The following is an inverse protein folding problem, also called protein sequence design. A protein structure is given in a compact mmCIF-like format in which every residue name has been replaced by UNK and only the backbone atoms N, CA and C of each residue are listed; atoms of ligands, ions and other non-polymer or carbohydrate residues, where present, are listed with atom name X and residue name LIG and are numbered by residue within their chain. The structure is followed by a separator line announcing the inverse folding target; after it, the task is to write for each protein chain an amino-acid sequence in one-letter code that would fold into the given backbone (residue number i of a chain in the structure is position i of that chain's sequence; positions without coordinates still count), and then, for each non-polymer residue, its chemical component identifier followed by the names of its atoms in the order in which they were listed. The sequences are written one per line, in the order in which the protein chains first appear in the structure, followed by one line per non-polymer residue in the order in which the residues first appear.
data_IF_720254176968
#
_entry.id   IF_720254176968
#
_cell.length_a   1.000
_cell.length_b   1.000
_cell.length_c   1.000
_cell.angle_alpha   90.00
_cell.angle_beta   90.00
_cell.angle_gamma   90.00
#
_symmetry.space_group_name_H-M   'P 1'
#
loop_
_entity.id
_entity.type
_entity.pdbx_description
1 polymer ?
#
# COMPACT_ATOMS: atom_id res chain seq x y z
N UNK A 1 -4.44 -15.27 -4.26
CA UNK A 1 -2.98 -15.00 -4.05
C UNK A 1 -1.46 -14.14 -5.04
N UNK A 2 -1.96 -13.75 -5.88
CA UNK A 2 -1.35 -13.39 -7.43
C UNK A 2 -0.18 -11.83 -6.46
N UNK A 3 -0.97 -11.35 -6.12
CA UNK A 3 -0.43 -9.81 -6.22
C UNK A 3 0.16 -9.87 -4.52
N UNK A 4 0.15 -10.69 -3.75
CA UNK A 4 1.16 -11.16 -2.25
C UNK A 4 2.56 -11.90 -2.96
N UNK A 5 2.45 -12.62 -4.23
CA UNK A 5 3.39 -13.28 -4.81
C UNK A 5 4.60 -12.03 -5.72
N UNK A 6 3.58 -11.08 -6.41
CA UNK A 6 4.56 -10.07 -6.73
C UNK A 6 5.39 -9.25 -5.25
N UNK A 7 4.69 -8.83 -4.53
CA UNK A 7 5.19 -8.25 -3.34
C UNK A 7 6.28 -8.96 -2.70
N UNK A 8 6.49 -9.92 -2.82
CA UNK A 8 7.14 -10.67 -2.01
C UNK A 8 8.48 -10.88 -3.03
N UNK A 9 8.15 -11.46 -4.67
CA UNK A 9 9.00 -12.05 -5.31
C UNK A 9 10.50 -10.53 -5.70
N UNK A 10 9.78 -9.07 -5.56
CA UNK A 10 10.36 -8.27 -6.04
C UNK A 10 11.28 -7.55 -4.91
N UNK A 11 10.48 -7.61 -3.79
CA UNK A 11 10.63 -7.15 -2.36
C UNK A 11 12.12 -8.11 -2.47
N UNK A 12 12.41 -9.56 -2.42
CA UNK A 12 13.21 -10.34 -2.56
C UNK A 12 14.48 -10.17 -3.42
N UNK A 13 14.09 -9.89 -4.31
CA UNK A 13 15.15 -9.59 -5.83
C UNK A 13 16.06 -8.49 -5.31
N UNK A 14 14.87 -7.50 -4.39
CA UNK A 14 15.67 -5.83 -4.78
C UNK A 14 16.38 -5.84 -3.83
N UNK A 15 15.86 -6.85 -2.49
CA UNK A 15 17.11 -6.65 -1.12
C UNK A 15 18.16 -7.27 -1.91
N UNK A 16 17.84 -8.02 -2.12
CA UNK A 16 19.46 -9.19 -2.36
C UNK A 16 20.13 -8.96 -3.56
N UNK A 17 19.65 -8.00 -4.57
CA UNK A 17 20.59 -6.83 -5.57
C UNK A 17 21.43 -5.66 -4.72
N UNK A 18 20.17 -5.54 -4.21
CA UNK A 18 20.84 -4.22 -3.03
C UNK A 18 22.22 -4.48 -2.05
N UNK A 19 21.91 -5.51 -1.76
CA UNK A 19 23.31 -6.37 -0.97
C UNK A 19 24.48 -6.64 -1.50
N UNK A 20 24.15 -6.89 -2.87
CA UNK A 20 25.41 -7.38 -3.66
C UNK A 20 25.83 -6.06 -4.13
N UNK A 21 25.14 -5.17 -5.00
CA UNK A 21 25.18 -4.00 -5.79
C UNK A 21 25.85 -3.04 -4.84
N UNK A 22 25.02 -2.15 -4.17
CA UNK A 22 25.27 -1.13 -3.30
C UNK A 22 24.56 -1.17 -2.13
N UNK A 23 25.50 -1.83 -0.74
CA UNK A 23 25.24 -2.08 0.64
C UNK A 23 24.66 -1.04 1.13
N UNK A 24 25.53 0.03 0.92
CA UNK A 24 24.90 1.82 2.03
C UNK A 24 23.67 2.20 1.44
N UNK A 25 22.94 1.54 0.23
CA UNK A 25 22.03 2.38 -0.30
C UNK A 25 20.60 1.17 0.88
N UNK A 26 20.37 2.10 2.04
CA UNK A 26 18.89 0.74 3.08
C UNK A 26 18.38 0.57 1.96
N UNK A 27 18.96 -1.40 1.62
CA UNK A 27 18.38 -2.05 0.72
C UNK A 27 16.61 -2.34 0.92
N UNK A 28 16.82 -3.07 2.21
CA UNK A 28 15.53 -3.12 2.62
C UNK A 28 14.39 -2.18 2.60
N UNK A 29 14.54 -1.02 2.58
CA UNK A 29 13.81 0.56 2.63
C UNK A 29 13.21 0.24 1.41
N UNK A 30 13.78 0.26 0.06
CA UNK A 30 14.01 0.74 -1.20
C UNK A 30 13.21 -0.82 -2.06
N UNK A 31 13.32 -2.13 -1.34
CA UNK A 31 12.91 -3.43 -1.61
C UNK A 31 11.38 -3.25 -1.14
N UNK A 32 10.96 -2.83 -0.79
CA UNK A 32 9.65 -2.64 0.55
C UNK A 32 8.85 -2.01 -0.74
N UNK A 33 9.46 -0.92 -0.70
CA UNK A 33 8.72 -0.09 -1.89
C UNK A 33 8.26 0.06 -2.63
N UNK A 34 9.60 -1.31 -3.75
CA UNK A 34 9.59 -0.88 -5.12
C UNK A 34 8.51 -2.55 -4.77
N UNK A 35 8.12 -3.02 -4.11
CA UNK A 35 7.68 -4.22 -4.20
C UNK A 35 5.79 -4.15 -3.84
N UNK A 36 5.65 -3.18 -2.49
CA UNK A 36 4.64 -2.20 -2.78
C UNK A 36 4.24 -1.33 -3.86
N UNK A 37 5.00 -1.05 -4.71
CA UNK A 37 4.59 0.09 -5.94
C UNK A 37 4.34 -1.19 -7.16
N UNK A 38 5.12 -2.06 -6.74
CA UNK A 38 4.93 -3.05 -8.15
C UNK A 38 3.51 -3.82 -8.02
N UNK A 39 3.20 -4.09 -6.65
CA UNK A 39 2.14 -4.53 -6.52
C UNK A 39 0.98 -3.90 -6.71
N UNK A 40 0.61 -2.77 -6.07
CA UNK A 40 -0.29 -1.77 -6.63
C UNK A 40 -0.45 -1.12 -7.90
N UNK A 41 0.71 -1.73 -8.79
CA UNK A 41 0.85 -1.19 -10.31
C UNK A 41 -0.30 -2.80 -11.27
N UNK A 42 0.25 -3.65 -10.48
CA UNK A 42 -0.59 -5.01 -10.95
C UNK A 42 -1.84 -5.17 -10.75
N UNK A 43 -2.32 -4.96 -9.68
CA UNK A 43 -3.67 -4.56 -9.08
C UNK A 43 -4.41 -3.48 -9.60
N UNK A 44 -4.14 -2.00 -9.51
CA UNK A 44 -4.22 -1.11 -10.11
C UNK A 44 -4.25 -1.61 -11.34
N UNK A 45 -3.99 -1.86 -12.58
CA UNK A 45 -3.91 -2.16 -13.90
C UNK A 45 -5.16 -3.48 -14.57
N UNK A 46 -5.64 -4.30 -13.06
CA UNK A 46 -6.49 -5.66 -12.98
C UNK A 46 -8.01 -4.63 -13.17
N UNK A 47 -7.84 -3.13 -12.89
CA UNK A 47 -9.31 -2.44 -13.07
C UNK A 47 -9.72 -2.12 -14.10
N UNK A 48 -8.61 -2.12 -15.28
CA UNK A 48 -8.83 -1.54 -16.97
C UNK A 48 -8.91 -2.82 -17.54
N UNK A 49 -7.94 -4.09 -16.96
CA UNK A 49 -7.61 -5.40 -17.75
C UNK A 49 -8.18 -6.02 -17.38
N UNK A 50 -9.08 -7.29 -17.87
CA UNK A 50 -9.48 -8.55 -17.68
C UNK A 50 -10.46 -8.96 -16.30
N UNK A 51 -10.20 -7.43 -15.23
CA UNK A 51 -10.93 -8.32 -14.06
C UNK A 51 -11.78 -7.50 -13.56
N UNK A 52 -11.91 -5.95 -14.52
CA UNK A 52 -13.24 -5.19 -14.38
C UNK A 52 -14.53 -5.51 -13.78
N UNK A 53 -14.91 -6.69 -14.30
CA UNK A 53 -16.46 -7.49 -14.35
C UNK A 53 -16.70 -7.33 -13.07
N UNK A 54 -15.44 -8.89 -12.60
CA UNK A 54 -15.58 -9.09 -11.14
C UNK A 54 -14.85 -8.25 -10.19
N UNK A 55 -14.57 -6.87 -10.37
CA UNK A 55 -13.82 -6.12 -9.27
C UNK A 55 -15.39 -5.28 -9.13
N UNK A 56 -16.27 -5.17 -9.96
CA UNK A 56 -17.30 -4.68 -10.13
C UNK A 56 -18.46 -5.29 -9.19
N UNK A 57 -18.24 -6.51 -9.39
CA UNK A 57 -19.34 -7.72 -8.78
C UNK A 57 -18.89 -7.68 -7.55
N UNK A 58 -17.62 -7.37 -6.87
CA UNK A 58 -17.42 -6.84 -5.20
C UNK A 58 -17.78 -5.88 -4.48
N UNK A 59 -18.04 -4.68 -5.11
CA UNK A 59 -18.60 -3.56 -5.06
C UNK A 59 -19.93 -4.00 -4.14
N UNK A 60 -20.46 -3.76 -2.70
CA UNK A 60 -21.43 -3.82 -1.72
C UNK A 60 -22.68 -2.97 -2.86
N UNK A 61 -24.15 -3.29 -2.84
CA UNK A 61 -24.96 -2.55 -3.31
C UNK A 61 -25.55 -1.71 -2.98
N UNK A 62 -25.12 -1.17 -1.81
CA UNK A 62 -24.83 -0.21 -0.57
C UNK A 62 -24.45 0.98 -1.20
N UNK A 63 -23.74 1.07 -2.46
CA UNK A 63 -22.80 2.21 -2.82
C UNK A 63 -23.12 2.53 -4.49
N UNK A 64 -23.35 3.57 -4.80
CA UNK A 64 -23.91 3.70 -6.01
C UNK A 64 -22.46 3.81 -7.21
N UNK A 65 -22.81 3.57 -8.63
CA UNK A 65 -21.97 3.89 -9.34
C UNK A 65 -20.72 2.67 -9.22
N UNK A 66 -20.81 1.17 -8.96
CA UNK A 66 -19.94 0.38 -8.94
C UNK A 66 -18.68 0.70 -9.90
N UNK A 67 -19.37 1.05 -11.13
CA UNK A 67 -18.13 0.95 -12.09
C UNK A 67 -17.41 2.12 -12.00
N UNK A 68 -17.94 3.31 -11.59
CA UNK A 68 -16.91 4.67 -11.51
C UNK A 68 -16.30 4.54 -10.28
N UNK A 69 -16.95 3.74 -9.08
CA UNK A 69 -15.77 3.38 -8.12
C UNK A 69 -14.94 2.60 -8.30
N UNK A 70 -14.89 1.46 -9.05
CA UNK A 70 -14.20 0.69 -9.30
C UNK A 70 -12.60 1.78 -10.53
N UNK A 71 -13.37 2.50 -10.91
CA UNK A 71 -12.35 3.50 -11.73
C UNK A 71 -11.59 4.01 -10.94
N UNK A 72 -12.38 4.89 -9.90
CA UNK A 72 -11.44 5.72 -9.36
C UNK A 72 -10.18 4.72 -8.47
N UNK A 73 -10.70 3.80 -8.11
CA UNK A 73 -9.73 2.81 -7.19
C UNK A 73 -8.75 2.28 -7.88
N UNK A 74 -9.05 1.89 -9.18
CA UNK A 74 -7.80 1.65 -9.79
C UNK A 74 -7.12 2.87 -10.63
N UNK A 75 -7.37 4.61 -10.85
CA UNK A 75 -6.79 5.24 -10.76
C UNK A 75 -5.75 5.38 -9.80
N UNK A 76 -6.36 5.62 -8.20
CA UNK A 76 -5.63 6.02 -7.32
C UNK A 76 -4.45 4.98 -6.35
N UNK A 77 -4.65 3.55 -6.81
CA UNK A 77 -3.83 2.35 -6.25
C UNK A 77 -2.89 2.80 -7.64
N UNK A 78 -2.56 3.05 -9.10
CA UNK A 78 -1.80 3.66 -9.72
C UNK A 78 -1.16 4.81 -9.32
N UNK A 79 -1.84 6.10 -9.30
CA UNK A 79 -1.57 7.44 -8.62
C UNK A 79 -0.60 6.87 -7.51
N UNK A 80 -0.79 6.00 -6.36
CA UNK A 80 -0.24 5.82 -5.29
C UNK A 80 1.13 5.17 -4.95
N UNK A 81 0.88 4.29 -6.12
CA UNK A 81 2.31 3.38 -6.29
C UNK A 81 3.45 4.60 -6.85
N UNK A 82 3.32 5.02 -8.15
CA UNK A 82 4.04 5.81 -8.81
C UNK A 82 4.24 7.23 -7.55
N UNK A 83 3.26 7.51 -6.96
CA UNK A 83 3.67 8.81 -5.58
C UNK A 83 4.43 8.21 -4.94
N UNK A 84 4.99 6.47 -4.56
CA UNK A 84 5.60 6.13 -3.24
C UNK A 84 6.80 6.16 -4.48
N UNK A 85 6.98 6.29 -5.17
CA UNK A 85 8.42 5.98 -5.88
C UNK A 85 9.27 7.45 -5.74
N UNK A 86 8.52 8.54 -6.11
CA UNK A 86 8.93 9.84 -6.35
C UNK A 86 8.59 10.54 -4.42
N UNK A 87 9.86 11.14 -4.37
CA UNK A 87 10.24 11.35 -3.18
C UNK A 87 9.41 12.87 -2.53
N UNK A 88 9.31 13.20 -3.05
CA UNK A 88 8.52 14.27 -2.46
C UNK A 88 7.35 14.13 -1.87
N UNK A 89 6.41 12.73 -2.27
CA UNK A 89 4.65 12.29 -2.67
C UNK A 89 4.90 11.36 -1.76
N UNK A 90 6.03 10.06 -1.22
CA UNK A 90 6.45 9.10 -0.81
C UNK A 90 5.40 8.81 1.06
N UNK A 91 5.52 10.21 1.61
CA UNK A 91 4.64 10.28 2.37
C UNK A 91 2.79 10.14 1.74
N UNK A 92 2.29 10.68 1.79
CA UNK A 92 1.45 11.68 0.87
C UNK A 92 0.20 9.87 0.41
N UNK A 93 1.42 9.53 -0.39
CA UNK A 93 1.18 7.85 -0.98
C UNK A 93 0.78 7.24 -0.34
N UNK A 94 1.52 6.85 0.64
CA UNK A 94 1.29 5.67 1.47
C UNK A 94 0.82 5.77 2.73
N UNK A 95 -0.09 7.02 2.67
CA UNK A 95 -1.05 7.12 3.59
C UNK A 95 -2.37 7.02 3.18
N UNK A 96 -2.30 7.76 1.58
CA UNK A 96 -3.28 7.04 0.91
C UNK A 96 -3.82 5.76 0.77
N UNK A 97 -2.89 5.29 0.17
CA UNK A 97 -3.38 3.77 -0.17
C UNK A 97 -3.19 3.13 1.26
N UNK A 98 -3.07 3.42 2.14
CA UNK A 98 -3.44 2.77 3.57
C UNK A 98 -4.61 2.63 3.77
N UNK A 99 -5.19 4.07 3.58
CA UNK A 99 -6.67 4.58 3.90
C UNK A 99 -7.71 3.95 2.97
N UNK A 100 -7.00 3.64 1.51
CA UNK A 100 -7.89 3.07 0.64
C UNK A 100 -8.20 1.77 0.49
N UNK A 101 -7.06 1.03 1.09
CA UNK A 101 -6.86 -0.53 2.08
C UNK A 101 -7.67 -0.52 2.94
N UNK A 102 -8.25 0.05 3.88
CA UNK A 102 -9.43 0.34 4.73
C UNK A 102 -10.39 0.42 4.53
N UNK A 103 -10.62 1.31 3.32
CA UNK A 103 -11.69 1.86 2.61
C UNK A 103 -12.18 0.53 2.05
N UNK A 104 -11.44 -0.22 1.79
CA UNK A 104 -11.77 -1.55 0.96
C UNK A 104 -12.04 -2.20 1.00
N UNK A 105 -12.06 -3.01 2.95
CA UNK A 105 -11.84 -4.24 3.29
C UNK A 105 -13.66 -4.55 3.85
N UNK A 106 -14.80 -3.41 3.90
CA UNK A 106 -16.08 -3.90 3.64
C UNK A 106 -16.50 -4.97 2.26
N UNK A 107 -16.08 -4.13 1.02
CA UNK A 107 -15.86 -5.04 -0.06
C UNK A 107 -15.18 -6.61 -0.13
N UNK A 108 -14.24 -6.64 0.58
CA UNK A 108 -13.55 -7.49 0.53
C UNK A 108 -14.42 -8.65 1.93
N UNK A 109 -14.85 -8.25 2.34
CA UNK A 109 -15.69 -9.49 3.80
C UNK A 109 -17.26 -9.38 3.04
N UNK A 110 -17.35 -8.63 1.94
CA UNK A 110 -19.15 -9.06 1.46
C UNK A 110 -18.93 -9.95 0.07
N UNK A 111 -17.94 -9.54 -0.68
CA UNK A 111 -17.40 -11.37 -1.59
C UNK A 111 -17.17 -12.38 -0.57
N UNK A 112 -16.45 -12.19 0.03
CA UNK A 112 -16.03 -13.58 1.61
C UNK A 112 -17.31 -14.22 1.57
N UNK A 113 -18.43 -13.27 2.39
CA UNK A 113 -19.88 -14.01 2.57
C UNK A 113 -21.01 -13.97 1.92
N UNK A 114 -20.75 -13.45 0.49
CA UNK A 114 -21.44 -13.66 -0.59
C UNK A 114 -21.20 -14.63 -1.05
N UNK A 115 -19.98 -15.09 -1.36
CA UNK A 115 -19.69 -16.43 -1.84
C UNK A 115 -19.91 -17.68 -1.53
N UNK A 116 -19.73 -17.60 0.01
CA UNK A 116 -20.15 -18.55 1.15
C UNK A 116 -21.67 -19.12 1.04
N UNK A 117 -22.51 -18.43 0.41
CA UNK A 117 -24.31 -18.71 0.71
C UNK A 117 -24.74 -19.08 -0.56
N UNK A 118 -23.97 -18.08 -1.62
CA UNK A 118 -24.69 -17.86 -2.93
C UNK A 118 -24.85 -19.39 -4.12
N UNK A 119 -23.94 -20.24 -4.20
CA UNK A 119 -23.82 -21.17 -5.25
C UNK A 119 -23.68 -22.76 -4.55
N UNK A 120 -23.01 -22.92 -3.72
CA UNK A 120 -22.97 -24.20 -3.17
C UNK A 120 -21.62 -25.07 -3.67
N UNK A 121 -20.92 -24.02 -4.26
CA UNK A 121 -19.58 -24.71 -4.96
C UNK A 121 -18.27 -23.71 -3.78
N UNK A 122 -17.71 -24.51 -3.76
CA UNK A 122 -16.17 -24.78 -2.93
C UNK A 122 -15.81 -23.25 -3.29
N UNK A 123 -15.58 -21.96 -2.79
CA UNK A 123 -15.03 -21.40 -3.20
C UNK A 123 -13.31 -22.02 -2.60
N UNK A 124 -12.94 -21.23 -3.89
CA UNK A 124 -11.22 -21.43 -3.93
C UNK A 124 -10.50 -21.46 -2.33
N UNK A 125 -9.76 -22.17 -1.76
CA UNK A 125 -9.43 -21.55 -0.20
C UNK A 125 -9.14 -20.11 -0.26
N UNK A 126 -8.38 -19.20 -1.32
CA UNK A 126 -7.57 -18.58 -1.46
C UNK A 126 -8.85 -17.13 -1.37
N UNK A 127 -9.87 -17.32 -2.00
CA UNK A 127 -10.98 -16.84 -1.77
C UNK A 127 -12.42 -16.69 -0.69
N UNK A 128 -11.03 -17.31 0.13
CA UNK A 128 -11.64 -17.57 1.23
C UNK A 128 -11.81 -16.47 2.61
N UNK A 129 -12.35 -15.72 3.52
CA UNK A 129 -12.62 -14.54 4.18
C UNK A 129 -11.50 -14.97 4.87
N UNK A 130 -9.98 -15.74 5.07
CA UNK A 130 -9.28 -15.88 6.21
C UNK A 130 -8.02 -15.13 5.25
N UNK A 131 -7.96 -16.28 3.97
CA UNK A 131 -6.41 -15.74 3.34
C UNK A 131 -6.59 -13.93 2.63
N UNK A 132 -7.56 -13.86 2.31
CA UNK A 132 -7.83 -12.44 2.02
C UNK A 132 -7.94 -10.95 3.43
N UNK A 133 -8.27 -11.69 4.42
CA UNK A 133 -8.00 -10.61 5.55
C UNK A 133 -6.31 -10.80 6.16
N UNK A 134 -5.95 -12.20 6.10
CA UNK A 134 -4.34 -11.79 6.68
C UNK A 134 -3.93 -11.22 4.59
N UNK A 135 -3.88 -11.18 3.86
CA UNK A 135 -3.42 -10.38 2.92
C UNK A 135 -3.85 -8.90 2.92
N UNK A 136 -4.72 -8.72 3.24
CA UNK A 136 -5.07 -7.29 3.23
C UNK A 136 -4.12 -6.59 4.89
N UNK A 137 -3.85 -7.21 5.48
CA UNK A 137 -3.36 -7.44 6.79
C UNK A 137 -1.82 -6.42 6.66
N UNK A 138 -1.32 -7.82 5.72
CA UNK A 138 0.23 -7.59 5.61
C UNK A 138 -0.03 -6.29 4.18
N UNK A 139 -0.56 -5.97 3.59
CA UNK A 139 -0.17 -5.16 2.48
C UNK A 139 -0.58 -3.76 3.75
N UNK A 140 -1.36 -3.57 4.38
CA UNK A 140 -1.68 -2.02 5.22
C UNK A 140 -0.15 -2.55 6.27
N UNK A 141 -0.30 -2.76 6.68
CA UNK A 141 1.06 -3.42 7.65
C UNK A 141 2.44 -2.66 6.55
N UNK A 142 2.65 -2.80 5.43
CA UNK A 142 3.80 -2.95 4.69
C UNK A 142 3.65 -1.45 4.71
N UNK A 143 2.33 -0.76 3.76
CA UNK A 143 2.22 0.47 3.68
C UNK A 143 2.26 1.57 4.82
N UNK A 144 1.94 1.33 5.79
CA UNK A 144 2.01 1.82 7.16
C UNK A 144 3.53 1.80 7.36
N UNK A 145 4.11 0.72 7.79
CA UNK A 145 5.64 0.43 8.01
C UNK A 145 6.05 1.74 6.76
N UNK A 146 5.79 1.91 5.96
CA UNK A 146 6.76 3.27 4.89
C UNK A 146 6.21 4.47 5.50
N UNK A 147 5.14 5.11 5.39
CA UNK A 147 4.47 5.74 6.31
C UNK A 147 5.28 6.18 7.44
N UNK A 148 5.36 5.40 8.23
CA UNK A 148 5.62 5.63 9.36
C UNK A 148 8.09 6.59 9.15
N UNK A 149 8.09 5.40 8.28
CA UNK A 149 9.60 5.47 7.90
C UNK A 149 9.75 6.96 7.16
N UNK A 150 8.64 7.34 6.49
CA UNK A 150 8.89 8.54 5.73
C UNK A 150 8.32 9.80 6.48
N UNK A 151 7.41 9.62 7.80
CA UNK A 151 7.16 10.45 8.82
C UNK A 151 8.42 10.80 9.97
N UNK A 152 9.13 9.53 10.17
CA UNK A 152 10.30 9.76 10.95
C UNK A 152 11.64 10.22 10.14
N UNK A 153 11.95 10.07 9.31
CA UNK A 153 12.87 11.16 8.57
C UNK A 153 12.33 12.25 8.67
N UNK A 154 11.61 12.58 7.70
CA UNK A 154 10.83 14.28 8.09
C UNK A 154 11.15 15.06 9.64
N UNK A 155 10.99 14.23 10.87
CA UNK A 155 11.26 14.55 11.70
C UNK A 155 12.36 14.65 12.25
N UNK A 156 13.72 13.99 11.84
CA UNK A 156 15.05 13.81 11.98
C UNK A 156 15.66 15.16 11.03
N UNK A 157 14.81 15.52 9.79
CA UNK A 157 15.36 16.51 8.91
C UNK A 157 14.82 17.91 9.47
N UNK A 158 14.38 18.04 10.55
CA UNK A 158 13.46 19.22 11.01
C UNK A 158 14.71 19.79 11.88
N UNK A 159 15.53 20.69 11.71
CA UNK A 159 16.43 21.30 12.19
C UNK A 159 15.63 21.96 13.76
N UNK A 160 16.03 21.36 14.98
CA UNK A 160 15.89 21.84 16.27
C UNK A 160 16.21 23.66 16.25
N UNK A 161 15.31 24.35 15.80
CA UNK A 161 15.71 25.45 16.13
C UNK A 161 15.09 26.41 17.44
N UNK A 162 16.12 26.89 17.90
CA UNK A 162 15.74 28.41 18.30
C UNK A 162 16.26 28.69 20.08
N UNK A 163 16.06 27.51 20.78
CA UNK A 163 16.13 27.72 22.51
C UNK A 163 17.07 27.92 23.16
N UNK A 164 18.11 27.00 22.31
CA UNK A 164 19.79 27.05 23.05
C UNK A 164 20.86 27.75 22.55
N UNK A 165 20.83 28.68 21.44
CA UNK A 165 21.58 29.37 20.87
C UNK A 165 21.09 30.90 20.90
N UNK A 166 19.99 31.16 21.72
CA UNK A 166 20.00 32.65 22.04
C UNK A 166 20.49 33.07 23.52
N UNK A 167 20.09 31.20 24.51
CA UNK A 167 21.13 31.48 25.85
C UNK A 167 22.59 31.58 25.47
N UNK A 168 23.23 30.95 24.52
CA UNK A 168 24.76 31.00 24.15
C UNK A 168 24.92 32.72 23.75
N UNK A 169 24.32 33.31 23.63
CA UNK A 169 24.42 34.64 23.16
C UNK A 169 24.05 35.92 23.83
N UNK A 170 23.63 35.37 25.05
CA UNK A 170 22.97 36.86 25.91
C UNK A 170 23.05 36.27 27.54
N UNK A 171 24.48 35.65 27.30
CA UNK A 171 25.26 35.44 28.59
C UNK A 171 25.18 36.92 29.36
N UNK A 172 25.32 36.92 30.44
CA UNK A 172 25.04 38.23 31.41
C UNK A 172 26.45 38.80 31.68
N UNK A 173 27.14 39.29 31.19
CA UNK A 173 28.59 40.34 31.52
C UNK A 173 28.30 41.36 33.00
#
# INVERSE_FOLDING_TARGET
MTPLAFLLMTAIVVHLAGRTLKPSWRPRKIAVRAGVALMFIVTGSSHFIGMRAELISMVPPALPAPELLVTITGVLELAGALGLLWAPTRAWAAAGLSLMLIAMFPANIYKALSGSGATGTDLAWDDTLLPRTVLQLVFLASTSALLLWDLRARRRARPSNTKSQLYKTIGPE
#
